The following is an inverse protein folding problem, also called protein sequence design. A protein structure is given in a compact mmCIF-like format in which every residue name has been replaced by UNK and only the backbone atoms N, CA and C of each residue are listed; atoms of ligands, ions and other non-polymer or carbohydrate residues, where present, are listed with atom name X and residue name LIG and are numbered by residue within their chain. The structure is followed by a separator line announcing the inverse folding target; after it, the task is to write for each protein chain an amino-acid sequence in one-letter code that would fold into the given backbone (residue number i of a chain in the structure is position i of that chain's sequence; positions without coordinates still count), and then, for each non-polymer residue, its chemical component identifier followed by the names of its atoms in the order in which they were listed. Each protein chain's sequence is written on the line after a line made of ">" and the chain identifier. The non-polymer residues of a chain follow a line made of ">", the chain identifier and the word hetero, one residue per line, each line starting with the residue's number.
data_IF_560968233978
#
_entry.id   IF_560968233978
#
_cell.length_a   1.000
_cell.length_b   1.000
_cell.length_c   1.000
_cell.angle_alpha   90.00
_cell.angle_beta   90.00
_cell.angle_gamma   90.00
#
_symmetry.space_group_name_H-M   'P 1'
#
loop_
_entity.id
_entity.type
_entity.pdbx_description
1 polymer ?
#
# COMPACT_ATOMS: atom_id res chain seq x y z
N UNK A 1 -1.02 28.13 -2.80
CA UNK A 1 -0.65 27.25 -0.96
C UNK A 1 -1.46 26.66 -0.07
N UNK A 2 -1.63 25.69 -0.07
CA UNK A 2 -2.34 25.19 0.54
C UNK A 2 -1.64 24.04 1.25
N UNK A 3 -2.05 23.98 2.82
CA UNK A 3 -1.57 22.77 3.83
C UNK A 3 -2.78 21.90 4.05
N UNK A 4 -2.58 20.80 4.27
CA UNK A 4 -3.29 20.10 4.39
C UNK A 4 -3.08 19.51 5.85
N UNK A 5 -4.12 18.82 7.13
CA UNK A 5 -3.80 18.65 8.19
C UNK A 5 -4.84 17.59 8.73
N UNK A 6 -5.04 16.76 9.01
CA UNK A 6 -5.57 15.57 9.66
C UNK A 6 -4.49 14.97 10.86
N UNK A 7 -5.58 14.14 11.89
CA UNK A 7 -5.15 13.00 12.64
C UNK A 7 -6.28 12.15 12.45
N UNK A 8 -6.10 10.94 12.97
CA UNK A 8 -6.75 10.06 13.69
C UNK A 8 -6.09 8.85 14.73
N UNK A 9 -6.70 8.11 15.09
CA UNK A 9 -6.68 6.79 16.38
C UNK A 9 -6.78 5.70 15.51
N UNK A 10 -5.52 4.47 15.36
CA UNK A 10 -5.87 3.05 14.83
C UNK A 10 -5.62 2.37 15.54
N UNK A 11 -6.79 1.78 16.93
CA UNK A 11 -6.25 0.32 17.73
C UNK A 11 -6.14 -0.40 16.93
N UNK A 12 -5.22 -1.71 17.19
CA UNK A 12 -4.68 -2.77 16.74
C UNK A 12 -4.81 -3.36 17.58
N UNK A 13 -5.17 -4.42 16.98
CA UNK A 13 -5.15 -6.00 18.21
C UNK A 13 -4.45 -7.07 17.13
N UNK A 14 -3.51 -7.99 18.03
CA UNK A 14 -2.79 -9.27 17.54
C UNK A 14 -2.77 -10.10 18.41
N UNK A 15 -2.23 -11.53 17.94
CA UNK A 15 -1.63 -12.96 18.29
C UNK A 15 -1.11 -13.18 17.48
N UNK A 16 0.11 -14.13 18.47
CA UNK A 16 0.99 -14.78 17.73
C UNK A 16 1.47 -15.90 18.76
N UNK A 17 1.22 -17.03 18.13
CA UNK A 17 1.59 -18.20 18.26
C UNK A 17 2.71 -18.87 18.47
N UNK A 18 3.51 -19.50 19.04
CA UNK A 18 4.85 -20.32 18.30
C UNK A 18 4.25 -21.44 19.19
N UNK A 19 4.25 -22.88 18.03
CA UNK A 19 3.86 -24.02 17.79
C UNK A 19 5.30 -25.23 17.79
N UNK A 20 6.43 -25.13 18.51
CA UNK A 20 7.82 -25.50 18.06
C UNK A 20 7.84 -25.27 17.22
N UNK A 21 7.95 -25.88 15.52
CA UNK A 21 8.57 -24.97 14.54
C UNK A 21 7.86 -24.23 13.81
N UNK A 22 6.42 -24.00 14.00
CA UNK A 22 5.07 -23.75 13.63
C UNK A 22 5.25 -22.33 14.76
N UNK A 23 5.30 -20.90 13.81
CA UNK A 23 4.37 -19.83 14.18
C UNK A 23 3.61 -18.93 13.24
N UNK A 24 2.31 -18.50 14.09
CA UNK A 24 1.12 -18.31 13.31
C UNK A 24 1.09 -16.82 14.26
N UNK A 25 0.60 -16.39 13.16
CA UNK A 25 0.02 -14.76 13.87
C UNK A 25 -0.65 -14.22 13.09
N UNK A 26 -1.90 -13.55 13.56
CA UNK A 26 -2.79 -12.95 13.26
C UNK A 26 -2.74 -11.37 13.88
N UNK A 27 -3.16 -10.23 12.79
CA UNK A 27 -3.19 -8.96 13.22
C UNK A 27 -4.23 -8.36 12.75
N UNK A 28 -5.28 -7.40 13.44
CA UNK A 28 -6.61 -6.69 12.69
C UNK A 28 -6.43 -5.22 13.40
N UNK A 29 -6.00 -4.02 12.48
CA UNK A 29 -6.02 -2.89 12.43
C UNK A 29 -7.38 -2.15 12.31
N UNK A 30 -7.85 -1.60 13.13
CA UNK A 30 -9.25 -1.11 13.36
C UNK A 30 -9.10 0.30 11.70
N UNK A 31 -10.24 0.77 11.31
CA UNK A 31 -10.37 1.76 10.09
C UNK A 31 -9.95 2.76 10.91
N UNK A 32 -9.04 3.20 10.44
CA UNK A 32 -9.19 4.89 10.76
C UNK A 32 -9.85 5.71 10.30
N UNK A 33 -10.73 6.21 10.72
CA UNK A 33 -11.42 7.78 10.68
C UNK A 33 -10.87 9.04 10.12
N UNK A 34 -10.04 9.49 9.18
CA UNK A 34 -9.01 10.30 8.81
C UNK A 34 -9.64 11.65 7.99
N UNK A 35 -10.41 12.76 8.68
CA UNK A 35 -10.82 13.93 7.39
C UNK A 35 -9.43 14.99 7.01
N UNK A 36 -9.23 15.09 6.21
CA UNK A 36 -7.87 15.94 5.88
C UNK A 36 -8.65 17.40 5.49
N UNK A 37 -7.85 18.45 6.54
CA UNK A 37 -8.63 20.01 6.39
C UNK A 37 -7.79 20.49 5.69
N UNK A 38 -8.14 21.52 4.61
CA UNK A 38 -7.27 22.46 3.98
C UNK A 38 -7.16 23.86 5.20
N UNK A 39 -6.03 24.24 4.67
CA UNK A 39 -5.59 25.25 5.52
C UNK A 39 -4.88 26.17 4.19
N UNK A 40 -5.53 26.53 3.07
CA UNK A 40 -5.27 27.53 2.19
C UNK A 40 -4.94 28.89 2.44
N UNK A 41 -4.12 29.34 2.13
CA UNK A 41 -3.31 30.83 2.33
C UNK A 41 -3.44 31.59 0.91
N UNK A 42 -3.29 30.99 -0.38
CA UNK A 42 -3.13 31.34 -1.54
C UNK A 42 -3.81 30.82 -2.20
N UNK A 43 -4.97 31.18 -3.19
CA UNK A 43 -5.13 30.14 -4.33
C UNK A 43 -5.67 31.48 -5.59
N UNK A 44 -4.99 31.09 -6.74
CA UNK A 44 -4.84 31.80 -8.10
C UNK A 44 -5.79 30.75 -9.12
N UNK A 45 -6.90 31.25 -9.84
CA UNK A 45 -7.31 30.50 -10.73
C UNK A 45 -8.00 31.81 -11.12
N UNK A 46 -8.87 31.03 -12.66
CA UNK A 46 -9.83 32.01 -13.88
C UNK A 46 -10.79 32.10 -12.80
N UNK A 47 -11.17 33.17 -12.78
CA UNK A 47 -12.41 33.96 -12.19
C UNK A 47 -13.78 33.23 -13.57
N UNK A 48 -14.03 31.92 -13.53
CA UNK A 48 -14.97 31.41 -14.18
C UNK A 48 -15.82 30.48 -13.65
N UNK A 49 -17.19 29.75 -13.69
CA UNK A 49 -17.14 29.06 -13.46
C UNK A 49 -16.44 27.76 -13.19
N UNK A 50 -16.34 27.59 -14.24
CA UNK A 50 -14.89 26.45 -14.10
C UNK A 50 -14.20 26.69 -13.58
N UNK A 51 -13.18 27.20 -13.49
CA UNK A 51 -11.59 28.53 -12.77
C UNK A 51 -12.65 28.06 -11.14
N UNK A 52 -13.75 28.10 -10.67
CA UNK A 52 -14.36 28.24 -9.30
C UNK A 52 -14.57 26.53 -9.00
N UNK A 53 -15.23 25.70 -9.73
CA UNK A 53 -14.78 24.38 -10.15
C UNK A 53 -13.90 23.39 -9.37
N UNK A 54 -12.75 23.88 -10.34
CA UNK A 54 -11.46 23.25 -9.88
C UNK A 54 -10.94 23.52 -9.21
N UNK A 55 -11.14 24.86 -8.35
CA UNK A 55 -10.44 25.21 -6.84
C UNK A 55 -11.36 24.77 -5.74
N UNK A 56 -12.21 24.16 -6.00
CA UNK A 56 -13.54 24.05 -4.92
C UNK A 56 -13.11 23.21 -3.87
N UNK A 57 -12.30 22.22 -4.34
CA UNK A 57 -11.78 20.94 -3.23
C UNK A 57 -10.41 21.44 -2.32
N UNK A 58 -9.90 22.83 -2.80
CA UNK A 58 -8.59 23.21 -2.42
C UNK A 58 -8.97 24.61 -1.69
N UNK A 59 -10.14 24.69 -1.38
CA UNK A 59 -10.79 26.34 -0.62
C UNK A 59 -10.64 25.93 0.80
N UNK A 60 -10.15 27.14 1.33
CA UNK A 60 -9.66 26.82 2.92
C UNK A 60 -11.08 26.21 3.75
N UNK A 61 -10.64 25.61 4.75
CA UNK A 61 -11.60 25.25 5.71
C UNK A 61 -12.66 23.53 4.81
N UNK A 62 -11.80 23.47 3.75
CA UNK A 62 -12.96 22.23 3.21
C UNK A 62 -12.19 21.41 3.57
N UNK A 63 -12.98 20.27 3.89
CA UNK A 63 -12.67 18.65 5.03
C UNK A 63 -13.37 17.89 3.87
N UNK A 64 -11.94 16.90 3.63
CA UNK A 64 -12.14 15.91 2.80
C UNK A 64 -11.53 14.42 3.43
N UNK A 65 -12.33 13.58 3.21
CA UNK A 65 -12.80 12.04 3.75
C UNK A 65 -11.18 11.29 3.44
N UNK A 66 -10.33 10.89 3.83
CA UNK A 66 -9.04 9.96 3.57
C UNK A 66 -8.73 9.21 4.38
N UNK A 67 -9.99 8.02 5.05
CA UNK A 67 -9.56 7.31 5.94
C UNK A 67 -8.75 6.65 5.46
N UNK A 68 -8.24 6.07 6.57
CA UNK A 68 -7.13 4.50 6.75
C UNK A 68 -7.92 3.22 6.75
N UNK A 69 -7.70 2.28 5.59
CA UNK A 69 -8.76 0.96 5.60
C UNK A 69 -8.25 0.18 7.43
N UNK A 70 -9.63 -0.43 7.85
CA UNK A 70 -9.49 -1.66 7.92
C UNK A 70 -8.65 -2.73 7.80
N UNK A 71 -7.35 -2.93 8.00
CA UNK A 71 -6.61 -4.28 7.70
C UNK A 71 -6.53 -5.66 8.45
N UNK A 72 -6.97 -7.11 7.89
CA UNK A 72 -6.23 -8.34 8.67
C UNK A 72 -4.84 -8.71 8.11
N UNK A 73 -4.41 -9.06 9.04
CA UNK A 73 -2.98 -9.70 8.27
C UNK A 73 -3.17 -11.23 8.90
N UNK A 74 -2.51 -12.16 8.61
CA UNK A 74 -2.55 -13.53 8.29
C UNK A 74 -1.44 -14.38 8.43
N UNK A 75 -0.30 -14.45 9.46
CA UNK A 75 0.71 -14.73 8.38
C UNK A 75 1.50 -16.48 9.53
N UNK A 76 2.17 -17.61 8.70
CA UNK A 76 2.56 -18.47 8.83
C UNK A 76 3.51 -18.56 8.56
N UNK A 77 4.65 -19.19 9.65
CA UNK A 77 6.41 -19.38 9.30
C UNK A 77 6.64 -20.81 10.03
N UNK A 78 7.20 -21.51 9.48
CA UNK A 78 8.09 -22.63 9.58
C UNK A 78 9.21 -22.55 9.61
N UNK A 79 9.90 -23.62 10.69
CA UNK A 79 11.65 -23.72 10.56
C UNK A 79 11.55 -25.02 9.97
N UNK A 80 11.53 -25.39 8.71
CA UNK A 80 12.31 -26.93 8.01
C UNK A 80 13.24 -27.41 8.54
N UNK A 81 14.30 -26.76 8.33
CA UNK A 81 15.75 -26.95 8.99
C UNK A 81 16.04 -25.31 9.84
N UNK A 82 17.34 -25.75 10.75
CA UNK A 82 17.28 -24.59 11.80
C UNK A 82 17.80 -23.42 10.94
N UNK A 83 18.12 -23.78 9.91
CA UNK A 83 19.44 -22.76 8.88
C UNK A 83 18.09 -22.79 7.60
N UNK A 84 17.09 -22.87 7.65
CA UNK A 84 15.85 -22.74 6.56
C UNK A 84 14.58 -22.49 7.15
N UNK A 85 14.12 -21.20 6.93
CA UNK A 85 12.28 -20.68 7.30
C UNK A 85 11.88 -20.28 5.99
N UNK A 86 10.39 -20.40 5.61
CA UNK A 86 9.77 -20.01 5.13
C UNK A 86 8.29 -19.18 5.78
N UNK A 87 7.85 -18.20 5.11
CA UNK A 87 6.96 -18.00 5.60
C UNK A 87 5.83 -17.59 4.29
N UNK A 88 4.16 -17.81 4.70
CA UNK A 88 3.09 -17.46 3.98
C UNK A 88 2.47 -16.16 4.71
N UNK A 89 2.09 -15.10 4.31
CA UNK A 89 1.38 -14.02 4.56
C UNK A 89 0.30 -13.99 3.51
N UNK A 90 -1.20 -14.00 4.47
CA UNK A 90 -2.42 -12.98 3.56
C UNK A 90 -2.76 -11.82 4.37
N UNK A 91 -3.34 -11.06 3.47
CA UNK A 91 -3.51 -9.17 3.94
C UNK A 91 -4.53 -9.10 3.00
N UNK A 92 -5.76 -8.30 4.08
CA UNK A 92 -7.14 -7.92 3.17
C UNK A 92 -7.15 -6.57 4.13
N UNK A 93 -7.38 -5.69 2.87
CA UNK A 93 -7.64 -4.10 3.26
C UNK A 93 -8.86 -3.77 2.77
N UNK A 94 -9.78 -2.86 3.60
CA UNK A 94 -11.22 -3.40 3.32
C UNK A 94 -11.03 -1.51 3.13
N UNK A 95 -10.56 -1.47 1.90
CA UNK A 95 -10.75 -0.28 1.31
C UNK A 95 -12.11 0.81 0.66
N UNK A 96 -12.87 -0.84 0.51
CA UNK A 96 -14.16 -0.50 -0.34
C UNK A 96 -14.92 0.49 0.58
N UNK A 97 -14.53 -0.11 2.20
CA UNK A 97 -15.61 0.41 3.68
C UNK A 97 -14.54 2.03 4.10
N UNK A 98 -13.88 2.49 3.79
CA UNK A 98 -12.75 3.60 3.70
C UNK A 98 -13.46 4.52 3.23
N UNK A 99 -13.45 5.90 3.58
CA UNK A 99 -13.92 6.95 2.74
C UNK A 99 -12.56 7.47 1.77
N UNK A 100 -12.71 7.82 0.69
CA UNK A 100 -11.75 8.91 0.01
C UNK A 100 -12.65 9.74 -0.51
N UNK A 101 -12.03 10.66 -0.81
CA UNK A 101 -12.40 12.09 -1.50
C UNK A 101 -13.48 12.02 -2.76
N UNK A 102 -14.12 12.10 -2.78
CA UNK A 102 -15.16 12.31 -3.61
C UNK A 102 -15.66 10.66 -3.98
N UNK A 103 -15.65 10.29 -2.80
CA UNK A 103 -16.51 8.87 -2.51
C UNK A 103 -16.06 8.25 -3.35
N UNK A 104 -14.88 8.18 -3.56
CA UNK A 104 -13.68 7.12 -4.97
C UNK A 104 -14.10 5.77 -4.09
N UNK A 105 -13.85 5.19 -3.39
CA UNK A 105 -14.02 4.02 -2.56
C UNK A 105 -15.75 3.27 -3.16
N UNK A 106 -16.44 4.02 -3.38
CA UNK A 106 -17.68 3.39 -4.14
C UNK A 106 -17.49 2.76 -5.45
N UNK A 107 -16.73 2.94 -5.86
CA UNK A 107 -16.08 2.49 -7.57
C UNK A 107 -15.43 1.15 -7.54
N UNK A 108 -14.58 1.01 -6.18
CA UNK A 108 -14.14 -0.33 -5.74
C UNK A 108 -15.62 -0.98 -5.97
N UNK A 109 -15.24 -2.85 -6.68
CA UNK A 109 -15.73 -3.77 -6.21
C UNK A 109 -15.25 -4.69 -5.05
N UNK A 110 -14.27 -4.40 -4.86
CA UNK A 110 -14.09 -5.09 -4.04
C UNK A 110 -13.04 -5.03 -2.95
N UNK A 111 -12.38 -4.79 -1.42
CA UNK A 111 -11.25 -4.32 -0.58
C UNK A 111 -10.46 -5.12 -1.07
N UNK A 112 -8.94 -4.75 -1.12
CA UNK A 112 -7.23 -5.22 -1.72
C UNK A 112 -7.05 -6.20 -1.15
N UNK A 113 -6.65 -7.64 -1.73
CA UNK A 113 -6.24 -8.78 -1.28
C UNK A 113 -4.68 -8.97 -1.68
N UNK A 114 -3.69 -9.01 -0.55
CA UNK A 114 -2.19 -9.17 -0.92
C UNK A 114 -1.75 -11.06 -0.65
N UNK A 115 -1.30 -11.56 -0.74
CA UNK A 115 -0.56 -12.96 -0.85
C UNK A 115 0.80 -12.30 -0.90
N UNK A 116 1.61 -13.13 0.19
CA UNK A 116 2.40 -12.79 0.13
C UNK A 116 3.69 -14.63 0.75
N UNK A 117 4.97 -14.83 0.35
CA UNK A 117 5.55 -15.88 0.95
C UNK A 117 6.95 -15.61 0.14
N UNK A 118 7.71 -16.01 1.31
CA UNK A 118 9.13 -15.61 1.54
C UNK A 118 10.06 -16.72 2.47
N UNK A 119 11.22 -16.60 1.82
CA UNK A 119 12.31 -17.98 2.31
C UNK A 119 13.28 -17.17 2.79
N UNK A 120 14.31 -17.66 4.21
CA UNK A 120 15.24 -16.97 4.91
C UNK A 120 16.46 -18.47 4.81
N UNK A 121 17.26 -18.30 4.61
CA UNK A 121 18.29 -19.29 4.22
C UNK A 121 19.81 -18.69 5.41
N UNK A 122 19.91 -19.30 6.32
CA UNK A 122 21.14 -19.13 6.94
C UNK A 122 22.60 -19.42 6.26
N UNK A 123 23.23 -18.66 5.56
CA UNK A 123 24.46 -19.14 4.83
C UNK A 123 25.29 -19.46 5.38
N UNK A 124 26.32 -18.72 6.65
CA UNK A 124 26.71 -18.84 7.34
C UNK A 124 26.31 -18.39 9.16
N UNK A 125 26.62 -18.17 10.19
CA UNK A 125 26.49 -17.75 11.40
C UNK A 125 26.23 -16.09 11.11
N UNK A 126 26.60 -15.28 10.24
CA UNK A 126 27.00 -13.96 10.30
C UNK A 126 26.36 -13.65 8.87
N UNK A 127 26.05 -14.37 8.03
CA UNK A 127 24.87 -13.89 6.77
C UNK A 127 23.55 -14.91 6.59
N UNK A 128 22.90 -13.99 6.51
CA UNK A 128 21.07 -14.59 6.22
C UNK A 128 20.73 -14.20 5.29
N UNK A 129 20.71 -15.23 4.05
CA UNK A 129 20.07 -14.18 2.87
C UNK A 129 18.13 -14.77 2.36
N UNK A 130 17.48 -13.68 2.06
CA UNK A 130 16.10 -14.00 2.16
C UNK A 130 16.07 -13.41 0.42
N UNK A 131 14.15 -14.17 0.08
CA UNK A 131 14.09 -14.00 -1.21
C UNK A 131 12.47 -13.97 -0.89
N UNK A 132 11.82 -13.27 -1.63
CA UNK A 132 10.02 -13.73 -1.45
C UNK A 132 9.25 -12.90 -2.85
N UNK A 133 7.94 -12.79 -2.64
CA UNK A 133 7.20 -12.39 -3.69
C UNK A 133 5.54 -12.08 -3.02
N UNK A 134 5.31 -11.19 -3.90
CA UNK A 134 3.74 -10.34 -2.93
C UNK A 134 3.11 -10.75 -4.37
N UNK A 135 1.81 -10.94 -4.36
CA UNK A 135 0.50 -10.48 -5.65
C UNK A 135 0.04 -9.89 -4.89
N UNK A 136 -0.74 -8.33 -5.07
CA UNK A 136 -1.93 -7.53 -5.00
C UNK A 136 -3.30 -7.37 -6.09
N UNK A 137 -4.33 -7.34 -5.19
CA UNK A 137 -4.73 -7.42 -6.27
C UNK A 137 -6.17 -6.73 -5.67
N UNK A 138 -6.38 -5.89 -6.15
CA UNK A 138 -7.49 -4.47 -5.81
C UNK A 138 -8.69 -4.41 -6.14
N UNK A 139 -9.42 -4.73 -6.26
CA UNK A 139 -10.88 -4.60 -6.84
C UNK A 139 -11.30 -3.12 -7.80
N UNK A 140 -10.49 -3.39 -8.58
CA UNK A 140 -10.47 -1.86 -9.46
C UNK A 140 -11.72 -1.92 -10.14
N UNK A 141 -12.10 -0.98 -10.94
CA UNK A 141 -13.18 -0.42 -11.71
C UNK A 141 -12.78 0.59 -12.72
N UNK A 142 -13.57 1.47 -13.72
CA UNK A 142 -13.16 2.14 -15.07
C UNK A 142 -13.26 3.19 -14.52
N UNK A 143 -14.64 3.35 -13.33
CA UNK A 143 -15.12 4.60 -12.61
C UNK A 143 -13.76 5.10 -11.71
N UNK A 144 -13.20 4.07 -10.98
CA UNK A 144 -12.28 4.19 -9.85
C UNK A 144 -11.19 5.05 -10.88
N UNK A 145 -10.64 4.38 -12.05
CA UNK A 145 -9.37 4.56 -12.50
C UNK A 145 -9.29 6.42 -13.12
N UNK A 146 -8.54 7.06 -12.39
CA UNK A 146 -8.43 8.73 -13.00
C UNK A 146 -6.97 9.04 -13.54
N UNK A 147 -6.16 9.99 -14.09
CA UNK A 147 -5.46 10.33 -14.49
C UNK A 147 -4.33 10.96 -13.34
N UNK A 148 -4.94 11.45 -12.32
CA UNK A 148 -4.09 11.90 -10.96
C UNK A 148 -4.21 10.72 -10.34
N UNK A 149 -5.08 10.21 -9.95
CA UNK A 149 -5.27 8.78 -8.92
C UNK A 149 -5.54 7.21 -9.92
N UNK A 150 -5.22 7.19 -9.72
CA UNK A 150 -4.93 5.29 -10.30
C UNK A 150 -4.47 4.39 -9.92
N UNK A 151 -4.61 2.75 -9.56
CA UNK A 151 -4.32 1.63 -9.28
C UNK A 151 -4.05 0.97 -10.40
N UNK A 152 -3.27 0.05 -9.75
CA UNK A 152 -2.88 -1.63 -10.83
C UNK A 152 -2.87 -2.60 -10.13
N UNK A 153 -2.95 -3.81 -10.19
CA UNK A 153 -2.49 -5.21 -9.53
C UNK A 153 -1.63 -5.19 -9.90
N UNK A 154 -0.88 -5.90 -9.47
CA UNK A 154 0.54 -6.19 -9.51
C UNK A 154 1.24 -7.32 -8.55
N UNK A 155 2.28 -7.30 -8.96
CA UNK A 155 3.61 -8.64 -8.32
C UNK A 155 4.73 -7.74 -8.30
N UNK A 156 5.28 -8.46 -6.57
CA UNK A 156 6.91 -8.07 -6.32
C UNK A 156 7.49 -9.21 -6.23
N UNK A 157 8.80 -8.70 -6.77
CA UNK A 157 9.95 -9.65 -6.00
C UNK A 157 10.93 -8.64 -5.12
N UNK A 158 11.21 -9.84 -4.02
CA UNK A 158 12.54 -9.08 -3.38
C UNK A 158 13.83 -10.20 -3.28
N UNK A 159 14.36 -9.36 -2.53
CA UNK A 159 15.88 -10.47 -2.19
C UNK A 159 16.51 -9.15 -1.07
N UNK A 160 16.77 -9.69 0.28
CA UNK A 160 17.33 -8.87 1.47
C UNK A 160 19.00 -9.95 1.55
N UNK A 161 19.42 -9.67 2.37
CA UNK A 161 20.74 -10.05 2.90
C UNK A 161 20.74 -9.28 4.77
N UNK A 162 20.80 -10.52 5.76
CA UNK A 162 21.10 -9.62 7.27
C UNK A 162 22.43 -10.31 7.30
N UNK A 163 22.87 -9.12 7.94
CA UNK A 163 24.74 -9.13 7.96
C UNK A 163 24.85 -9.07 9.71
N UNK A 164 25.05 -10.10 10.28
CA UNK A 164 25.35 -10.02 12.10
C UNK A 164 26.80 -9.46 12.12
N UNK A 165 26.98 -8.66 12.30
CA UNK A 165 28.21 -7.75 12.61
C UNK A 165 28.87 -7.95 14.11
N UNK A 166 28.16 -8.52 14.70
CA UNK A 166 28.76 -8.37 16.50
C UNK A 166 27.20 -8.95 17.34
N UNK A 167 27.61 -9.36 18.15
CA UNK A 167 26.37 -9.88 19.17
C UNK A 167 25.29 -8.56 19.61
N UNK A 168 25.40 -7.36 19.10
CA UNK A 168 24.74 -6.13 19.14
C UNK A 168 24.16 -5.45 17.88
N UNK A 169 25.02 -5.75 16.92
CA UNK A 169 24.27 -5.32 15.59
C UNK A 169 24.60 -5.84 14.52
N UNK A 170 22.84 -5.81 13.84
CA UNK A 170 23.05 -6.47 12.77
C UNK A 170 22.58 -5.17 11.76
N UNK A 171 23.12 -5.67 10.08
CA UNK A 171 22.85 -4.67 8.86
C UNK A 171 21.80 -5.45 8.00
N UNK A 172 20.80 -5.13 7.57
CA UNK A 172 19.85 -5.46 6.56
C UNK A 172 20.47 -4.58 5.48
N UNK A 173 20.45 -5.32 4.30
CA UNK A 173 20.01 -4.95 2.99
C UNK A 173 19.07 -5.51 2.62
N UNK A 174 18.15 -4.86 1.56
CA UNK A 174 16.65 -5.21 0.86
C UNK A 174 16.58 -4.65 -0.06
N UNK A 175 16.61 -5.04 -1.78
CA UNK A 175 15.81 -4.74 -2.89
C UNK A 175 14.77 -5.52 -3.11
N UNK A 176 13.88 -4.52 -3.42
CA UNK A 176 12.12 -4.82 -4.27
C UNK A 176 12.25 -4.62 -5.59
N UNK A 177 11.26 -5.59 -6.33
CA UNK A 177 11.00 -5.05 -7.41
C UNK A 177 9.80 -5.12 -7.70
N UNK A 178 8.26 -4.23 -8.07
CA UNK A 178 7.11 -4.69 -8.36
C UNK A 178 7.05 -4.30 -9.91
N UNK A 179 6.00 -5.54 -10.55
CA UNK A 179 5.96 -4.84 -11.75
C UNK A 179 4.43 -4.33 -11.70
N UNK A 180 3.54 -3.58 -11.84
CA UNK A 180 1.78 -3.72 -11.94
C UNK A 180 1.80 -4.07 -13.38
N UNK A 181 0.51 -4.31 -13.94
CA UNK A 181 -0.16 -4.78 -14.59
C UNK A 181 -1.11 -3.50 -15.12
N UNK A 182 -1.12 -3.48 -16.75
CA UNK A 182 -1.25 -2.34 -17.25
C UNK A 182 -2.76 -2.62 -17.01
N UNK A 183 -3.04 -1.13 -16.77
CA UNK A 183 -4.97 -1.09 -17.04
C UNK A 183 -5.67 -0.31 -18.17
N UNK A 184 -6.31 -1.23 -18.79
CA UNK A 184 -6.45 -0.54 -20.06
C UNK A 184 -8.25 0.10 -19.57
N UNK A 185 -8.71 1.42 -19.56
CA UNK A 185 -9.70 1.98 -19.67
C UNK A 185 -10.35 2.73 -21.27
N UNK A 186 -11.44 2.11 -21.41
CA UNK A 186 -11.92 2.66 -22.80
C UNK A 186 -13.28 3.36 -22.57
N UNK A 187 -13.33 4.97 -23.37
CA UNK A 187 -14.38 5.75 -23.29
C UNK A 187 -14.85 6.13 -24.54
N UNK A 188 -16.02 5.97 -24.62
CA UNK A 188 -17.08 6.47 -25.80
C UNK A 188 -16.92 7.92 -26.04
N UNK A 189 -16.52 8.28 -25.18
CA UNK A 189 -16.34 10.21 -24.97
C UNK A 189 -15.41 10.26 -24.29
N UNK A 190 -13.97 10.48 -24.85
CA UNK A 190 -12.75 10.55 -24.35
C UNK A 190 -13.03 12.26 -24.03
N UNK A 191 -12.94 12.35 -22.13
CA UNK A 191 -12.83 13.99 -21.90
C UNK A 191 -13.96 15.15 -22.52
N UNK A 192 -15.12 14.35 -22.78
CA UNK A 192 -16.23 14.91 -23.46
C UNK A 192 -16.24 15.79 -24.99
N UNK A 193 -14.89 14.96 -25.48
CA UNK A 193 -14.62 15.25 -26.81
C UNK A 193 -15.88 14.89 -27.87
N UNK A 194 -16.78 13.56 -27.54
CA UNK A 194 -17.24 12.73 -28.55
C UNK A 194 -17.14 11.37 -29.46
N UNK A 195 -15.85 11.93 -29.15
CA UNK A 195 -14.19 10.87 -29.81
C UNK A 195 -13.88 9.63 -28.78
N UNK A 196 -14.21 8.72 -29.06
CA UNK A 196 -13.82 7.77 -28.25
C UNK A 196 -12.13 7.33 -28.21
N UNK A 197 -11.91 6.80 -26.91
CA UNK A 197 -10.56 7.31 -26.64
C UNK A 197 -10.19 5.78 -26.37
N UNK A 198 -8.84 5.77 -25.38
CA UNK A 198 -8.68 4.57 -24.61
C UNK A 198 -7.07 5.24 -23.56
N UNK A 199 -7.30 4.99 -22.60
CA UNK A 199 -6.51 5.54 -21.58
C UNK A 199 -5.70 4.05 -20.79
N UNK A 200 -4.35 3.77 -20.80
CA UNK A 200 -3.26 2.31 -20.30
C UNK A 200 -2.61 3.83 -19.01
N UNK A 201 -2.94 2.87 -18.06
CA UNK A 201 -2.57 3.14 -16.53
C UNK A 201 -1.41 1.80 -16.64
N UNK A 202 0.17 2.47 -16.35
CA UNK A 202 1.36 1.47 -15.98
C UNK A 202 2.35 2.44 -15.01
N UNK A 203 2.48 1.24 -14.14
CA UNK A 203 3.86 1.99 -13.39
C UNK A 203 4.32 1.07 -13.12
N UNK A 204 5.80 1.10 -12.42
CA UNK A 204 7.17 0.05 -11.95
C UNK A 204 7.61 0.99 -11.03
N UNK A 205 7.68 0.26 -9.94
CA UNK A 205 8.44 0.31 -8.41
C UNK A 205 9.92 -0.44 -8.19
N UNK A 206 10.71 0.26 -7.92
CA UNK A 206 11.70 -0.19 -7.53
C UNK A 206 12.65 0.49 -6.00
N UNK A 207 12.85 -0.35 -5.36
CA UNK A 207 12.51 -0.06 -3.57
C UNK A 207 14.00 -0.67 -3.57
N UNK A 208 15.34 0.19 -2.60
CA UNK A 208 16.33 -0.30 -2.03
C UNK A 208 16.02 0.15 -0.79
N UNK A 209 16.29 -1.13 0.47
CA UNK A 209 16.56 -0.32 1.84
C UNK A 209 17.44 -0.85 2.66
N UNK A 210 17.70 -0.03 3.40
CA UNK A 210 18.63 -0.60 4.33
C UNK A 210 18.59 -0.03 5.78
N UNK A 211 18.62 -1.27 7.03
CA UNK A 211 18.62 -0.48 7.77
C UNK A 211 19.78 -1.75 9.14
N UNK A 212 19.51 -0.54 10.48
CA UNK A 212 20.34 -1.62 11.35
C UNK A 212 19.64 -1.36 12.31
N UNK A 213 19.86 -2.80 12.78
CA UNK A 213 18.93 -3.37 14.36
C UNK A 213 20.18 -2.95 15.81
N UNK A 214 19.81 -2.55 16.52
CA UNK A 214 20.94 -2.52 17.81
C UNK A 214 20.12 -3.50 19.07
N UNK A 215 20.44 -4.34 19.25
CA UNK A 215 20.68 -4.90 20.80
C UNK A 215 21.18 -4.47 21.86
N UNK A 216 20.61 -4.11 23.09
CA UNK A 216 21.40 -3.85 24.31
C UNK A 216 21.87 -4.76 25.11
#
# INVERSE_FOLDING_TARGET
>A
DCDQTGWGLTPVIGADVKLGKLNIGAKYEFKTNLNIENNTKNIEYPRTPEGEAMIAPYKHGVNTPNDIPAMLSIAAAYEFLPVLRASVEYHFYDDKNAGMANDKQKYLTKGTNEYLAGIEFDVTKQLTLSCGGQITDYGLSDNYQSDTSFSCDSYSLGVGAKIKMNKHLNLNVGYMWTNYEDYTKKSTNYNGTGLPGTNVYSRTNKVFGLSADYSF
#
